data_IF_390396261738
#
_entry.id   IF_390396261738
#
_cell.length_a   1.000
_cell.length_b   1.000
_cell.length_c   1.000
_cell.angle_alpha   90.00
_cell.angle_beta   90.00
_cell.angle_gamma   90.00
#
_symmetry.space_group_name_H-M   'P 1'
#
loop_
_entity.id
_entity.type
_entity.pdbx_description
1 polymer ?
#
# COMPACT_ATOMS: atom_id res chain seq x y z
N UNK A 1 19.71 -13.16 13.18
CA UNK A 1 18.65 -12.73 13.93
C UNK A 1 18.27 -11.41 14.81
N UNK A 2 19.61 -11.28 15.98
CA UNK A 2 19.34 -10.07 16.43
C UNK A 2 19.58 -8.48 14.93
N UNK A 3 20.21 -8.51 14.56
CA UNK A 3 20.49 -7.24 13.42
C UNK A 3 19.03 -6.79 12.91
N UNK A 4 18.60 -7.81 12.16
CA UNK A 4 16.73 -7.27 11.86
C UNK A 4 15.66 -7.11 12.64
N UNK A 5 15.85 -7.61 14.00
CA UNK A 5 15.24 -7.53 15.07
C UNK A 5 15.16 -5.98 15.37
N UNK A 6 16.69 -5.48 15.68
CA UNK A 6 17.74 -4.49 16.62
C UNK A 6 17.03 -3.20 15.15
N UNK A 7 16.88 -3.67 14.31
CA UNK A 7 16.83 -2.26 12.98
C UNK A 7 15.39 -2.18 12.88
N UNK A 8 14.18 -3.21 13.32
CA UNK A 8 12.84 -2.77 13.61
C UNK A 8 12.11 -2.63 14.75
N UNK A 9 12.90 -2.39 16.13
CA UNK A 9 12.67 -2.00 17.38
C UNK A 9 13.53 -0.27 16.75
N UNK A 10 14.47 -0.16 16.78
CA UNK A 10 15.03 1.14 16.31
C UNK A 10 14.04 2.10 15.16
N UNK A 11 13.61 1.10 14.57
CA UNK A 11 12.17 2.04 13.29
C UNK A 11 10.71 2.22 14.15
N UNK A 12 10.64 1.40 15.14
CA UNK A 12 9.22 1.35 15.53
C UNK A 12 9.63 2.64 16.60
N UNK A 13 10.58 2.81 17.38
CA UNK A 13 11.30 3.75 18.27
C UNK A 13 11.11 5.10 17.47
N UNK A 14 11.51 5.11 15.80
CA UNK A 14 11.23 6.46 15.13
C UNK A 14 9.76 6.74 14.54
N UNK A 15 8.74 6.01 14.99
CA UNK A 15 7.79 5.96 14.03
C UNK A 15 7.33 5.57 12.68
N UNK A 16 8.28 5.05 12.12
CA UNK A 16 8.90 4.69 10.72
C UNK A 16 7.59 3.68 10.23
N UNK A 17 6.89 2.78 11.13
CA UNK A 17 5.73 2.35 10.78
C UNK A 17 4.61 2.70 10.64
N UNK A 18 4.17 3.63 11.29
CA UNK A 18 2.90 4.79 10.79
C UNK A 18 3.14 5.44 9.66
N UNK A 19 4.49 6.27 9.47
CA UNK A 19 4.73 6.73 8.04
C UNK A 19 4.78 6.38 7.08
N UNK A 20 5.46 4.62 7.32
CA UNK A 20 5.42 3.95 5.87
C UNK A 20 3.65 3.57 5.21
N UNK A 21 2.87 3.19 6.51
CA UNK A 21 1.55 3.22 6.26
C UNK A 21 0.96 3.83 5.52
N UNK A 22 0.73 5.25 5.85
CA UNK A 22 0.46 6.58 5.65
C UNK A 22 1.01 6.88 3.96
N UNK A 23 2.26 6.87 3.61
CA UNK A 23 2.90 6.64 1.91
C UNK A 23 2.10 5.85 1.41
N UNK A 24 2.31 4.25 1.54
CA UNK A 24 1.65 3.11 1.28
C UNK A 24 -0.11 3.65 0.94
N UNK A 25 -0.41 3.98 1.74
CA UNK A 25 -1.65 4.57 1.90
C UNK A 25 -1.98 5.17 0.67
N UNK A 26 -1.39 6.25 1.14
CA UNK A 26 -1.32 7.67 -0.45
C UNK A 26 -1.61 7.30 -1.70
N UNK A 27 0.02 6.88 -1.72
CA UNK A 27 0.09 6.05 -3.30
C UNK A 27 -0.89 4.95 -3.72
N UNK A 28 -1.39 4.09 -2.80
CA UNK A 28 -2.50 3.31 -3.87
C UNK A 28 -3.69 4.34 -3.58
N UNK A 29 -3.44 5.17 -3.11
CA UNK A 29 -5.05 5.79 -3.00
C UNK A 29 -4.91 7.05 -4.64
N UNK A 30 -3.78 7.05 -4.54
CA UNK A 30 -3.41 7.96 -6.30
C UNK A 30 -3.53 6.75 -7.57
N UNK A 31 -3.66 5.85 -7.03
CA UNK A 31 -3.42 4.41 -8.00
C UNK A 31 -4.69 4.35 -8.17
N UNK A 32 -5.76 4.08 -7.33
CA UNK A 32 -6.86 3.72 -7.26
C UNK A 32 -7.68 4.99 -8.41
N UNK A 33 -7.31 6.23 -7.74
CA UNK A 33 -7.73 7.23 -8.72
C UNK A 33 -7.55 7.47 -10.14
N UNK A 34 -6.16 6.94 -10.10
CA UNK A 34 -5.53 6.61 -11.57
C UNK A 34 -6.10 6.11 -12.45
N UNK A 35 -6.34 5.11 -11.90
CA UNK A 35 -7.01 3.46 -12.70
C UNK A 35 -8.12 4.01 -12.65
N UNK A 36 -9.15 4.57 -11.94
CA UNK A 36 -10.70 5.12 -12.55
C UNK A 36 -10.46 5.89 -13.21
N UNK A 37 -9.34 6.67 -13.24
CA UNK A 37 -9.79 8.22 -14.48
C UNK A 37 -9.13 7.14 -15.51
N UNK A 38 -8.40 6.39 -15.60
CA UNK A 38 -8.32 6.22 -16.97
C UNK A 38 -9.75 4.92 -17.57
N UNK A 39 -10.28 4.33 -16.43
CA UNK A 39 -10.98 3.36 -17.05
C UNK A 39 -12.41 4.28 -17.16
N UNK A 40 -12.75 5.43 -16.89
CA UNK A 40 -13.50 6.11 -17.29
C UNK A 40 -13.70 7.66 -18.52
N UNK A 41 -12.26 7.65 -18.38
CA UNK A 41 -11.97 8.79 -19.42
C UNK A 41 -11.05 8.30 -20.52
N UNK A 42 -11.09 7.13 -20.70
CA UNK A 42 -10.19 6.26 -22.17
C UNK A 42 -10.99 5.55 -22.66
N UNK A 43 -10.50 4.89 -23.82
CA UNK A 43 -11.15 4.08 -24.25
C UNK A 43 -10.68 2.40 -23.74
N UNK A 44 -12.11 1.98 -24.69
CA UNK A 44 -12.03 0.39 -23.86
C UNK A 44 -11.10 -0.39 -24.27
N UNK A 45 -10.54 -0.30 -24.93
CA UNK A 45 -8.81 -1.09 -25.23
C UNK A 45 -8.11 -1.05 -24.68
N UNK A 46 -7.73 -0.19 -23.27
CA UNK A 46 -6.90 -0.02 -21.94
C UNK A 46 -7.08 -0.94 -21.09
N UNK A 47 -8.16 -1.47 -21.13
CA UNK A 47 -9.01 -2.12 -19.93
C UNK A 47 -8.01 -2.91 -18.36
N UNK A 48 -7.16 -3.47 -19.22
CA UNK A 48 -6.04 -3.99 -18.42
C UNK A 48 -5.37 -2.97 -17.49
N UNK A 49 -5.02 -2.08 -17.76
CA UNK A 49 -3.89 -1.31 -17.08
C UNK A 49 -4.98 -0.50 -15.87
N UNK A 50 -6.10 -0.38 -16.29
CA UNK A 50 -7.07 0.64 -15.17
C UNK A 50 -7.47 -0.63 -14.21
N UNK A 51 -7.30 -1.65 -14.57
CA UNK A 51 -7.79 -2.90 -13.79
C UNK A 51 -6.57 -3.41 -12.62
N UNK A 52 -5.09 -3.19 -13.49
CA UNK A 52 -4.26 -3.35 -12.49
C UNK A 52 -4.06 -2.25 -11.55
N UNK A 53 -3.71 -1.05 -11.90
CA UNK A 53 -3.76 0.10 -11.06
C UNK A 53 -4.87 0.31 -9.93
N UNK A 54 -6.00 -0.20 -10.12
CA UNK A 54 -6.82 -0.91 -8.95
C UNK A 54 -6.82 -1.92 -8.26
N UNK A 55 -6.42 -2.60 -8.83
CA UNK A 55 -6.25 -3.86 -7.92
C UNK A 55 -4.96 -3.61 -7.13
N UNK A 56 -3.63 -3.20 -7.55
CA UNK A 56 -2.60 -2.55 -6.77
C UNK A 56 -2.67 -1.52 -5.56
N UNK A 57 -3.31 -0.69 -5.90
CA UNK A 57 -3.84 0.48 -5.34
C UNK A 57 -4.64 0.06 -4.31
N UNK A 58 -5.67 -1.00 -4.47
CA UNK A 58 -6.23 -1.77 -3.09
C UNK A 58 -5.29 -2.27 -2.31
N UNK A 59 -4.31 -3.01 -2.80
CA UNK A 59 -3.36 -4.30 -2.00
C UNK A 59 -2.63 -3.31 -1.54
N UNK A 60 -1.78 -2.22 -1.67
CA UNK A 60 -1.39 -1.48 -1.38
C UNK A 60 -1.98 -0.18 -0.15
N UNK A 61 -3.28 -0.27 0.14
CA UNK A 61 -3.69 0.41 1.24
C UNK A 61 -4.05 -0.69 2.12
N UNK A 62 -4.03 -1.97 2.04
CA UNK A 62 -4.98 -3.07 3.07
C UNK A 62 -3.59 -3.66 3.74
N UNK A 63 -2.76 -4.27 2.70
CA UNK A 63 -1.88 -5.45 2.59
C UNK A 63 -0.62 -4.81 3.83
N UNK A 64 -0.52 -3.47 4.29
CA UNK A 64 0.04 -2.92 5.44
C UNK A 64 -0.93 -3.04 6.82
N UNK A 65 -2.01 -2.63 6.38
CA UNK A 65 -2.92 -2.92 7.79
C UNK A 65 -2.89 -4.20 8.08
N UNK A 66 -3.18 -5.22 7.42
CA UNK A 66 -3.19 -6.19 7.67
C UNK A 66 -1.67 -6.91 8.48
N UNK A 67 -0.96 -6.94 7.65
CA UNK A 67 0.44 -6.87 8.52
C UNK A 67 0.16 -6.36 9.64
N UNK A 68 0.23 -5.18 9.85
CA UNK A 68 0.33 -4.24 11.36
C UNK A 68 -0.48 -5.70 12.50
N UNK A 69 -1.80 -5.72 11.90
CA UNK A 69 -3.11 -6.23 12.65
C UNK A 69 -2.36 -7.36 13.09
N UNK A 70 -1.95 -8.48 12.05
CA UNK A 70 -1.29 -10.02 12.27
C UNK A 70 0.15 -9.64 12.82
N UNK A 71 0.46 -8.96 12.61
CA UNK A 71 2.41 -8.80 13.90
C UNK A 71 1.71 -8.78 15.28
N UNK A 72 0.79 -7.41 15.54
CA UNK A 72 0.11 -7.31 17.10
C UNK A 72 -0.59 -8.17 17.56
N UNK A 73 -1.09 -9.47 16.81
CA UNK A 73 -2.09 -10.23 16.92
C UNK A 73 -1.02 -12.26 17.32
N UNK A 74 -0.24 -12.12 17.22
CA UNK A 74 0.85 -13.40 17.09
C UNK A 74 1.79 -12.81 18.14
#
# INVERSE_FOLDING_TARGET
MDEVLEVAEVATDFGLGGVFRMILGLVGFLLVLGGLGLWLLTDMGLLVLPAVLLVVGVLLMVAPVVLFVVGDLL
#
